data_IF_466635518784
#
_entry.id   IF_466635518784
#
_cell.length_a   1.000
_cell.length_b   1.000
_cell.length_c   1.000
_cell.angle_alpha   90.00
_cell.angle_beta   90.00
_cell.angle_gamma   90.00
#
_symmetry.space_group_name_H-M   'P 1'
#
loop_
_entity.id
_entity.type
_entity.pdbx_description
1 polymer ?
#
# COMPACT_ATOMS: atom_id res chain seq x y z
N UNK A 1 -21.14 -2.98 -24.31
CA UNK A 1 -20.73 -2.06 -23.40
C UNK A 1 -19.09 -2.94 -23.48
N UNK A 2 -18.18 -2.42 -23.95
CA UNK A 2 -16.42 -3.28 -23.42
C UNK A 2 -15.97 -3.08 -21.89
N UNK A 3 -15.91 -4.20 -21.51
CA UNK A 3 -15.61 -3.91 -19.84
C UNK A 3 -13.91 -3.03 -20.07
N UNK A 4 -14.14 -1.74 -19.18
CA UNK A 4 -12.99 -1.03 -19.05
C UNK A 4 -11.53 -1.87 -18.84
N UNK A 5 -12.47 -2.79 -18.23
CA UNK A 5 -10.98 -3.24 -17.78
C UNK A 5 -10.31 -4.39 -18.32
N UNK A 6 -11.18 -4.59 -19.35
CA UNK A 6 -10.19 -5.77 -20.58
C UNK A 6 -9.27 -4.90 -21.18
N UNK A 7 -8.65 -3.77 -21.08
CA UNK A 7 -7.43 -3.30 -21.75
C UNK A 7 -6.25 -3.03 -20.58
N UNK A 8 -6.31 -3.65 -19.65
CA UNK A 8 -5.18 -3.42 -18.31
C UNK A 8 -4.44 -4.94 -18.76
N UNK A 9 -3.70 -4.92 -19.35
CA UNK A 9 -2.88 -5.76 -19.71
C UNK A 9 -1.62 -6.23 -18.64
N UNK A 10 -2.53 -6.47 -17.34
CA UNK A 10 -2.18 -6.90 -16.41
C UNK A 10 -1.37 -7.48 -15.77
N UNK A 11 -0.58 -8.29 -16.24
CA UNK A 11 -0.07 -10.02 -15.64
C UNK A 11 0.53 -10.30 -14.47
N UNK A 12 0.61 -9.32 -13.44
CA UNK A 12 1.32 -9.52 -12.21
C UNK A 12 1.39 -8.53 -11.32
N UNK A 13 0.69 -8.98 -10.02
CA UNK A 13 0.89 -7.84 -8.41
C UNK A 13 0.91 -8.56 -7.82
N UNK A 14 2.60 -7.53 -7.32
CA UNK A 14 3.59 -7.85 -5.98
C UNK A 14 2.44 -7.28 -4.99
N UNK A 15 2.68 -7.68 -4.21
CA UNK A 15 1.92 -7.11 -2.45
C UNK A 15 3.29 -7.44 -1.56
N UNK A 16 3.49 -6.66 -0.70
CA UNK A 16 3.91 -6.35 0.22
C UNK A 16 3.62 -6.22 1.65
N UNK A 17 3.38 -7.38 2.29
CA UNK A 17 2.70 -7.77 3.63
C UNK A 17 3.67 -7.94 4.53
N UNK A 18 3.38 -7.53 5.83
CA UNK A 18 3.06 -7.95 7.51
C UNK A 18 1.88 -8.53 8.15
N UNK A 19 2.28 -8.51 9.14
CA UNK A 19 0.67 -9.16 10.21
C UNK A 19 0.06 -8.20 10.33
N UNK A 20 0.05 -6.67 10.01
CA UNK A 20 -1.05 -5.79 10.23
C UNK A 20 -2.50 -5.86 9.78
N UNK A 21 -2.59 -5.05 10.29
CA UNK A 21 -4.05 -4.84 9.73
C UNK A 21 -3.68 -3.76 8.30
N UNK A 22 -2.96 -3.02 7.94
CA UNK A 22 -2.48 -2.66 6.87
C UNK A 22 -2.05 -3.32 5.43
N UNK A 23 -1.09 -4.51 6.10
CA UNK A 23 -0.91 -5.66 5.76
C UNK A 23 -2.32 -6.66 5.24
N UNK A 24 -3.55 -6.57 5.89
CA UNK A 24 -4.41 -7.21 5.13
C UNK A 24 -5.60 -6.18 4.55
N UNK A 25 -5.69 -5.00 4.55
CA UNK A 25 -6.40 -4.36 3.99
C UNK A 25 -5.46 -4.07 2.28
N UNK A 26 -4.39 -4.46 2.61
CA UNK A 26 -3.17 -4.39 1.33
C UNK A 26 -3.85 -5.51 0.66
N UNK A 27 -3.85 -7.08 1.08
CA UNK A 27 -3.98 -8.00 0.60
C UNK A 27 -5.23 -7.96 0.23
N UNK A 28 -6.16 -7.48 0.72
CA UNK A 28 -7.30 -7.74 -0.17
C UNK A 28 -7.76 -7.16 -1.07
N UNK A 29 -6.98 -5.95 -1.60
CA UNK A 29 -7.21 -4.93 -2.46
C UNK A 29 -6.59 -5.47 -3.49
N UNK A 30 -5.30 -6.02 -3.24
CA UNK A 30 -4.48 -6.99 -4.34
C UNK A 30 -5.12 -8.22 -5.05
N UNK A 31 -5.91 -8.96 -3.96
CA UNK A 31 -6.62 -10.25 -4.39
C UNK A 31 -8.10 -9.29 -4.99
N UNK A 32 -8.62 -8.81 -4.56
CA UNK A 32 -9.81 -8.01 -5.68
C UNK A 32 -9.08 -7.75 -7.08
N UNK A 33 -8.30 -7.21 -7.15
CA UNK A 33 -7.54 -6.14 -8.43
C UNK A 33 -7.11 -7.48 -8.92
N UNK A 34 -6.47 -8.83 -8.36
CA UNK A 34 -6.03 -9.38 -9.39
C UNK A 34 -7.15 -10.34 -9.71
N UNK A 35 -7.98 -11.19 -9.15
CA UNK A 35 -9.55 -11.58 -9.46
C UNK A 35 -9.78 -10.92 -10.85
N UNK A 36 -10.32 -9.60 -10.53
CA UNK A 36 -11.04 -8.55 -11.52
C UNK A 36 -10.39 -8.07 -12.67
N UNK A 37 -8.76 -8.48 -13.19
CA UNK A 37 -7.68 -8.76 -14.30
C UNK A 37 -7.28 -9.51 -14.87
N UNK A 38 -7.58 -10.70 -13.98
CA UNK A 38 -6.63 -12.30 -14.07
C UNK A 38 -5.26 -12.17 -13.91
N UNK A 39 -4.60 -11.24 -12.97
CA UNK A 39 -3.37 -11.28 -12.29
C UNK A 39 -2.80 -12.51 -11.87
N UNK A 40 -1.57 -12.81 -12.05
CA UNK A 40 -0.70 -13.41 -10.74
C UNK A 40 -0.83 -12.80 -9.85
N UNK A 41 -0.93 -13.30 -8.71
CA UNK A 41 -0.24 -12.61 -7.20
C UNK A 41 0.82 -13.35 -6.88
N UNK A 42 1.51 -12.43 -6.34
CA UNK A 42 3.11 -12.99 -5.61
C UNK A 42 2.72 -11.81 -4.55
N UNK A 43 2.57 -12.77 -3.23
CA UNK A 43 3.11 -11.85 -1.58
C UNK A 43 4.47 -11.89 -2.30
N UNK A 44 4.83 -10.76 -1.16
CA UNK A 44 6.70 -10.83 -0.57
C UNK A 44 6.20 -10.13 1.08
N UNK A 45 7.17 -10.55 1.77
CA UNK A 45 7.63 -10.33 3.14
C UNK A 45 9.09 -10.29 3.12
N UNK A 46 9.20 -9.14 3.71
CA UNK A 46 10.66 -8.17 3.74
C UNK A 46 11.11 -7.90 5.23
N UNK A 47 11.77 -9.03 5.44
CA UNK A 47 12.46 -9.10 6.86
C UNK A 47 13.43 -7.74 7.05
N UNK A 48 12.99 -7.01 7.83
CA UNK A 48 13.38 -5.72 8.04
C UNK A 48 15.25 -5.60 8.75
N UNK A 49 15.88 -5.67 7.86
CA UNK A 49 17.64 -5.36 8.36
C UNK A 49 18.17 -4.39 9.41
N UNK A 50 17.40 -3.36 9.51
CA UNK A 50 17.58 -2.48 10.51
C UNK A 50 16.96 -2.86 11.86
N UNK A 51 16.29 -3.81 12.09
CA UNK A 51 15.57 -4.24 13.42
C UNK A 51 17.17 -5.49 13.74
N UNK A 52 17.69 -6.58 12.41
CA UNK A 52 18.65 -7.37 12.58
C UNK A 52 20.10 -6.88 13.13
N UNK A 53 20.01 -5.78 12.79
CA UNK A 53 21.08 -4.66 13.00
C UNK A 53 21.13 -4.10 14.48
N UNK A 54 19.69 -3.38 14.79
CA UNK A 54 19.53 -3.16 16.25
C UNK A 54 20.02 -3.95 17.31
N UNK A 55 19.10 -5.62 16.92
CA UNK A 55 19.21 -6.59 17.71
C UNK A 55 21.00 -6.78 17.60
N UNK A 56 21.89 -6.49 17.32
CA UNK A 56 23.28 -7.05 17.44
C UNK A 56 23.96 -5.62 17.97
N UNK A 57 23.32 -4.61 18.09
CA UNK A 57 24.43 -3.37 19.18
C UNK A 57 24.03 -4.20 20.35
N UNK A 58 25.36 -3.57 21.32
CA UNK A 58 25.92 -4.21 22.63
C UNK A 58 24.64 -3.79 23.71
N UNK A 59 24.44 -2.59 23.39
CA UNK A 59 23.29 -2.07 24.49
C UNK A 59 21.75 -2.04 24.18
N UNK A 60 21.56 -2.84 23.03
CA UNK A 60 20.11 -3.12 22.54
C UNK A 60 19.16 -3.89 23.73
N UNK A 61 18.48 -3.64 24.23
CA UNK A 61 17.72 -4.31 25.03
C UNK A 61 16.11 -4.37 24.78
N UNK A 62 15.62 -5.40 24.87
CA UNK A 62 14.04 -6.13 25.04
C UNK A 62 13.52 -5.84 25.98
N UNK A 63 12.38 -4.64 26.02
CA UNK A 63 11.56 -4.57 27.18
C UNK A 63 10.01 -5.15 27.22
N UNK A 64 9.86 -6.48 27.97
CA UNK A 64 8.00 -6.82 28.31
C UNK A 64 7.63 -6.49 28.42
N UNK A 65 6.70 -5.69 28.32
CA UNK A 65 5.92 -4.52 28.63
C UNK A 65 4.70 -5.20 29.52
N UNK A 66 4.82 -6.60 29.81
CA UNK A 66 3.54 -7.19 30.78
C UNK A 66 4.53 -7.30 31.64
N UNK A 67 5.56 -7.65 31.79
CA UNK A 67 6.31 -8.21 33.10
C UNK A 67 7.21 -6.77 33.79
N UNK A 68 7.32 -5.89 32.58
CA UNK A 68 8.51 -4.42 32.54
C UNK A 68 10.03 -5.12 32.87
N UNK A 69 10.34 -6.34 32.27
CA UNK A 69 11.63 -6.82 32.72
C UNK A 69 12.24 -6.88 31.48
N UNK A 70 13.59 -6.88 31.77
CA UNK A 70 14.28 -5.93 30.61
C UNK A 70 15.73 -7.08 30.43
N UNK A 71 16.02 -7.49 28.95
CA UNK A 71 16.84 -8.75 28.70
C UNK A 71 17.59 -8.36 27.71
N UNK A 72 18.43 -8.79 27.21
CA UNK A 72 20.01 -8.36 26.16
C UNK A 72 18.92 -8.36 24.82
N UNK A 73 18.52 -7.80 23.84
CA UNK A 73 18.10 -8.29 22.40
C UNK A 73 19.31 -8.82 21.69
N UNK A 74 18.89 -10.57 21.13
CA UNK A 74 19.98 -10.82 20.43
C UNK A 74 19.19 -11.22 19.29
N UNK A 75 20.47 -11.59 17.82
CA UNK A 75 20.09 -11.24 17.12
C UNK A 75 19.67 -13.02 16.53
N UNK A 76 19.79 -13.63 17.14
CA UNK A 76 19.17 -14.80 16.92
C UNK A 76 17.85 -14.66 16.63
N UNK A 77 17.02 -14.38 18.26
CA UNK A 77 16.21 -14.06 18.77
C UNK A 77 15.52 -13.41 17.62
N UNK A 78 15.57 -12.17 17.19
CA UNK A 78 15.37 -11.52 16.33
C UNK A 78 15.11 -12.04 14.78
N UNK A 79 16.16 -13.15 14.60
CA UNK A 79 15.89 -13.44 13.08
C UNK A 79 14.54 -15.21 13.32
N UNK A 80 14.31 -15.58 14.99
CA UNK A 80 13.11 -16.55 14.83
C UNK A 80 11.87 -15.81 14.46
N UNK A 81 11.89 -14.67 15.72
CA UNK A 81 10.72 -13.80 15.63
C UNK A 81 10.38 -13.31 13.83
N UNK A 82 11.22 -12.82 13.21
CA UNK A 82 10.69 -12.39 11.71
C UNK A 82 10.76 -13.59 10.79
N UNK A 83 11.30 -14.65 10.91
CA UNK A 83 10.55 -16.06 10.44
C UNK A 83 9.19 -16.47 10.72
N UNK A 84 8.91 -16.46 12.36
CA UNK A 84 7.63 -16.84 12.65
C UNK A 84 6.34 -15.98 11.83
N UNK A 85 6.91 -14.51 12.01
CA UNK A 85 5.94 -13.30 11.28
C UNK A 85 5.69 -13.67 10.22
N UNK A 86 7.03 -13.58 9.68
CA UNK A 86 6.62 -14.45 7.91
C UNK A 86 6.18 -15.25 7.83
N UNK A 87 6.44 -16.61 8.12
CA UNK A 87 5.30 -17.94 7.78
C UNK A 87 4.23 -17.20 7.99
N UNK A 88 3.33 -16.77 9.80
CA UNK A 88 2.28 -16.62 10.04
C UNK A 88 1.68 -15.52 8.51
N UNK A 89 2.39 -15.20 7.62
CA UNK A 89 1.87 -13.79 7.11
C UNK A 89 1.87 -14.61 5.40
N UNK A 90 2.76 -15.71 5.39
CA UNK A 90 2.62 -16.63 4.28
C UNK A 90 1.18 -17.77 4.39
N UNK A 91 0.70 -18.03 5.65
CA UNK A 91 -0.41 -18.57 5.97
C UNK A 91 -1.76 -17.69 5.43
N UNK A 92 -1.74 -16.94 6.19
CA UNK A 92 -2.74 -15.82 5.80
C UNK A 92 -2.55 -15.36 4.66
N UNK A 93 -2.36 -15.57 3.72
CA UNK A 93 -1.77 -15.01 2.25
C UNK A 93 -2.58 -16.01 2.01
N UNK A 94 -2.04 -17.43 2.05
CA UNK A 94 -2.40 -19.21 1.10
C UNK A 94 -3.96 -18.87 1.58
N UNK A 95 -4.34 -18.52 2.75
CA UNK A 95 -6.03 -18.82 3.50
C UNK A 95 -6.80 -17.90 2.21
N UNK A 96 -6.36 -16.83 1.87
CA UNK A 96 -6.96 -15.59 1.52
C UNK A 96 -7.17 -16.19 0.01
N UNK A 97 -5.97 -17.27 -0.06
CA UNK A 97 -6.39 -17.07 -2.23
C UNK A 97 -6.78 -19.01 -2.32
N UNK A 98 -7.24 -19.85 -0.41
CA UNK A 98 -7.53 -21.01 -1.20
C UNK A 98 -8.50 -21.54 -2.24
N UNK A 99 -10.27 -20.30 -2.27
CA UNK A 99 -11.14 -20.63 -2.81
C UNK A 99 -11.15 -20.36 -3.90
N UNK A 100 -9.78 -18.93 -5.06
CA UNK A 100 -10.03 -18.58 -5.67
C UNK A 100 -9.00 -18.89 -6.89
N UNK A 101 -9.44 -19.26 -7.82
CA UNK A 101 -8.61 -19.67 -8.93
C UNK A 101 -7.53 -18.46 -9.58
N UNK A 102 -6.84 -18.47 -8.89
CA UNK A 102 -5.57 -17.45 -9.18
C UNK A 102 -4.53 -18.23 -8.76
N UNK A 103 -3.36 -17.89 -10.13
CA UNK A 103 -1.97 -18.34 -9.84
C UNK A 103 -1.05 -17.36 -8.86
N UNK A 104 -0.35 -18.30 -8.00
CA UNK A 104 0.42 -17.14 -6.68
C UNK A 104 1.60 -18.04 -6.21
N UNK A 105 2.02 -16.64 -5.92
CA UNK A 105 3.37 -17.51 -5.70
C UNK A 105 3.81 -16.14 -3.76
N UNK A 106 4.37 -16.70 -2.76
CA UNK A 106 5.22 -16.10 -2.52
C UNK A 106 6.38 -16.44 -1.46
N UNK A 107 7.22 -15.45 -1.60
CA UNK A 107 8.40 -14.99 -0.97
C UNK A 107 9.05 -14.20 -0.26
N UNK A 108 10.39 -14.30 0.66
CA UNK A 108 10.71 -13.83 1.74
C UNK A 108 12.11 -13.34 1.35
N UNK A 109 12.40 -12.11 1.09
CA UNK A 109 13.39 -11.12 1.23
C UNK A 109 13.89 -10.35 2.73
N UNK A 110 15.23 -10.01 2.61
CA UNK A 110 16.02 -9.10 3.79
C UNK A 110 16.64 -8.25 3.17
N UNK A 111 16.22 -7.14 3.59
CA UNK A 111 16.19 -5.34 3.19
C UNK A 111 15.68 -4.50 4.07
N UNK A 112 15.84 -3.67 3.56
CA UNK A 112 15.02 -2.05 3.89
C UNK A 112 13.94 -2.39 3.06
N UNK A 113 12.59 -1.99 3.98
CA UNK A 113 11.64 -2.35 3.45
C UNK A 113 11.35 -1.85 2.42
N UNK A 114 11.23 -0.63 2.33
CA UNK A 114 10.48 0.61 0.94
C UNK A 114 11.35 -0.31 -0.53
N UNK A 115 12.36 0.05 -0.07
CA UNK A 115 13.54 -0.23 -1.10
C UNK A 115 13.79 -1.21 -1.90
N UNK A 116 13.92 -2.63 -1.24
CA UNK A 116 13.33 -3.91 -1.14
C UNK A 116 12.02 -4.29 -2.02
N UNK A 117 10.75 -3.72 -1.70
CA UNK A 117 9.60 -4.02 -2.20
C UNK A 117 9.75 -3.45 -3.59
N UNK A 118 10.52 -1.93 -3.89
CA UNK A 118 10.10 -1.19 -4.76
C UNK A 118 11.53 -2.24 -5.83
N UNK A 119 12.53 -2.21 -5.26
CA UNK A 119 13.08 -3.30 -6.32
C UNK A 119 12.64 -4.93 -6.80
N UNK A 120 11.99 -4.88 -5.44
CA UNK A 120 11.42 -6.33 -6.32
C UNK A 120 10.59 -6.37 -6.71
N UNK A 121 9.78 -5.22 -6.94
CA UNK A 121 8.74 -5.22 -8.10
C UNK A 121 8.89 -4.98 -9.45
N UNK A 122 10.32 -4.71 -9.67
CA UNK A 122 10.99 -4.26 -11.02
C UNK A 122 10.10 -4.86 -12.46
N UNK A 123 9.69 -5.78 -12.30
CA UNK A 123 8.97 -6.60 -12.96
C UNK A 123 7.21 -6.94 -13.09
N UNK A 124 7.06 -6.10 -11.57
CA UNK A 124 5.32 -6.10 -11.50
C UNK A 124 4.54 -5.03 -12.31
N UNK A 125 3.85 -5.26 -13.33
CA UNK A 125 2.71 -4.48 -13.51
C UNK A 125 1.82 -3.44 -12.33
N UNK A 126 2.02 -4.01 -10.96
CA UNK A 126 1.64 -3.31 -10.05
C UNK A 126 2.08 -3.71 -8.36
N UNK A 127 1.98 -2.74 -7.52
CA UNK A 127 3.30 -2.89 -6.52
C UNK A 127 1.93 -2.45 -5.24
N UNK A 128 1.49 -3.20 -4.66
CA UNK A 128 0.24 -2.72 -3.16
C UNK A 128 1.75 -3.24 -2.13
N UNK A 129 1.74 -1.89 -1.58
CA UNK A 129 2.61 -1.48 -0.36
C UNK A 129 1.61 -1.53 0.77
N UNK A 130 1.24 -2.99 1.90
CA UNK A 130 0.73 -2.75 3.30
C UNK A 130 2.09 -3.35 4.07
N UNK A 131 3.22 -3.26 4.31
CA UNK A 131 3.87 -3.76 5.10
C UNK A 131 4.57 -2.01 5.78
N UNK A 132 4.36 -2.48 7.17
CA UNK A 132 5.12 -1.20 7.51
C UNK A 132 6.63 -1.29 8.30
N UNK A 133 7.15 0.10 8.44
CA UNK A 133 9.17 0.05 8.95
C UNK A 133 8.86 -0.10 9.73
N UNK A 134 8.32 -0.04 10.82
CA UNK A 134 8.57 0.18 12.63
C UNK A 134 7.03 -1.34 12.77
N UNK A 135 7.67 -1.93 13.87
CA UNK A 135 6.99 -3.34 14.15
C UNK A 135 6.69 -2.40 15.44
N UNK A 136 4.95 -2.50 15.24
CA UNK A 136 3.68 -1.55 15.97
C UNK A 136 3.91 -1.74 17.35
N UNK A 137 4.63 -2.70 18.11
CA UNK A 137 4.42 -3.55 19.25
C UNK A 137 3.64 -1.85 20.22
N UNK A 138 3.99 -0.81 20.03
CA UNK A 138 3.66 -0.31 20.94
C UNK A 138 2.64 1.05 20.73
N UNK A 139 1.49 0.47 19.51
CA UNK A 139 0.49 1.59 19.26
C UNK A 139 -0.64 0.61 18.78
N UNK A 140 -0.75 -0.48 19.29
CA UNK A 140 -2.06 -1.64 19.57
C UNK A 140 -3.27 -0.76 19.98
N UNK A 141 -2.71 -0.13 21.65
CA UNK A 141 -4.01 0.46 21.47
C UNK A 141 -4.40 1.72 21.38
N UNK A 142 -3.42 2.45 20.42
CA UNK A 142 -3.88 3.79 19.83
C UNK A 142 -4.42 3.45 18.95
N UNK A 143 -4.12 2.05 17.67
CA UNK A 143 -4.53 1.79 16.73
C UNK A 143 -6.07 1.20 16.63
N UNK A 144 -6.56 0.52 17.91
CA UNK A 144 -7.91 0.35 18.01
C UNK A 144 -8.87 1.72 18.11
N UNK A 145 -8.46 2.49 18.54
CA UNK A 145 -8.91 4.18 18.82
C UNK A 145 -9.16 4.16 17.77
N UNK A 146 -8.27 4.40 16.15
CA UNK A 146 -7.79 5.12 14.82
C UNK A 146 -9.05 4.07 14.20
N UNK A 147 -9.11 2.51 13.92
CA UNK A 147 -10.18 1.67 13.37
C UNK A 147 -11.06 2.36 13.74
N UNK A 148 -11.41 2.37 14.36
CA UNK A 148 -13.34 3.60 14.38
C UNK A 148 -13.46 4.89 13.83
N UNK A 149 -12.51 5.51 13.71
CA UNK A 149 -12.24 6.87 12.60
C UNK A 149 -12.43 6.04 11.25
N UNK A 150 -13.47 6.60 10.19
CA UNK A 150 -13.80 6.56 9.29
C UNK A 150 -12.59 6.12 8.16
N UNK A 151 -12.08 5.70 7.88
CA UNK A 151 -11.00 5.76 6.54
C UNK A 151 -11.78 5.66 5.23
N UNK A 152 -11.92 7.15 5.09
CA UNK A 152 -12.75 7.52 3.96
C UNK A 152 -11.73 7.43 2.44
N UNK A 153 -12.40 6.38 1.93
CA UNK A 153 -12.67 6.08 0.58
C UNK A 153 -10.93 5.55 -0.43
N UNK A 154 -11.37 5.32 -1.34
CA UNK A 154 -9.94 5.07 -1.98
C UNK A 154 -9.85 6.69 -3.02
N UNK A 155 -8.42 6.82 -3.00
CA UNK A 155 -7.85 7.87 -3.49
C UNK A 155 -6.94 7.95 -4.22
N UNK A 156 -7.82 8.16 -5.66
CA UNK A 156 -6.28 7.99 -6.99
C UNK A 156 -5.62 9.41 -7.79
N UNK A 157 -4.82 9.16 -7.39
CA UNK A 157 -3.82 10.84 -7.59
C UNK A 157 -3.69 10.72 -9.34
N UNK A 158 -3.74 12.03 -9.34
CA UNK A 158 -4.03 12.02 -11.25
C UNK A 158 -2.83 13.41 -11.38
N UNK A 159 -2.06 13.40 -12.14
CA UNK A 159 -0.76 13.84 -11.95
C UNK A 159 -0.82 14.87 -13.27
N UNK A 160 -2.06 14.67 -14.23
CA UNK A 160 -2.35 15.04 -15.58
C UNK A 160 -1.64 14.50 -16.54
N UNK A 161 -0.68 13.41 -16.32
CA UNK A 161 -0.15 12.00 -17.56
C UNK A 161 -1.39 11.49 -17.75
N UNK A 162 -1.57 11.04 -19.01
CA UNK A 162 -2.08 9.57 -19.44
C UNK A 162 -2.21 8.49 -18.87
N UNK A 163 -1.03 8.09 -18.27
CA UNK A 163 -1.18 6.75 -16.85
C UNK A 163 -1.64 7.12 -16.12
N UNK A 164 -1.97 8.12 -15.39
CA UNK A 164 -2.65 8.19 -14.12
C UNK A 164 -4.00 7.95 -14.39
N UNK A 165 -4.95 8.42 -15.52
CA UNK A 165 -6.60 7.13 -15.53
C UNK A 165 -6.29 6.08 -15.42
N UNK A 166 -5.12 5.03 -15.46
CA UNK A 166 -5.34 3.57 -14.91
C UNK A 166 -5.20 3.62 -13.20
N UNK A 167 -4.79 4.37 -12.26
CA UNK A 167 -4.87 4.38 -11.03
C UNK A 167 -6.41 4.85 -10.93
N UNK A 168 -7.50 5.54 -11.39
CA UNK A 168 -8.62 6.40 -11.23
C UNK A 168 -9.38 4.42 -11.76
N UNK A 169 -9.16 4.24 -12.91
CA UNK A 169 -9.96 2.73 -13.05
C UNK A 169 -9.56 2.00 -12.30
N UNK A 170 -8.49 1.80 -12.00
CA UNK A 170 -8.14 0.76 -10.45
C UNK A 170 -8.93 1.30 -9.09
N UNK A 171 -8.56 2.02 -8.91
CA UNK A 171 -9.74 3.03 -7.73
C UNK A 171 -11.16 3.32 -8.01
N UNK A 172 -11.70 3.26 -9.25
CA UNK A 172 -13.07 2.85 -9.22
C UNK A 172 -13.63 1.63 -9.16
N UNK A 173 -12.64 0.85 -9.12
CA UNK A 173 -12.79 -0.98 -9.10
C UNK A 173 -12.57 -1.37 -7.73
N UNK A 174 -12.10 -0.58 -6.73
CA UNK A 174 -11.52 -1.14 -5.43
C UNK A 174 -12.53 -0.50 -4.61
N UNK A 175 -13.13 1.02 -4.93
CA UNK A 175 -14.27 1.49 -4.10
C UNK A 175 -15.53 0.93 -4.31
N UNK A 176 -16.32 0.52 -5.63
CA UNK A 176 -17.61 -0.42 -5.95
C UNK A 176 -17.15 -1.32 -4.88
N UNK A 177 -16.18 -2.44 -5.16
CA UNK A 177 -16.28 -3.64 -4.05
C UNK A 177 -15.91 -3.01 -3.25
N UNK A 178 -15.89 -2.32 -2.32
CA UNK A 178 -15.69 -1.87 -0.92
C UNK A 178 -16.67 -0.58 -0.36
N UNK A 179 -17.71 -0.36 -1.19
CA UNK A 179 -18.93 0.35 -1.47
C UNK A 179 -18.45 1.51 -0.66
N UNK A 180 -17.44 2.28 -1.05
CA UNK A 180 -16.64 3.50 -0.21
C UNK A 180 -16.87 4.54 -1.75
N UNK A 181 -16.70 5.94 -1.00
CA UNK A 181 -16.37 6.51 -2.30
C UNK A 181 -14.73 6.71 -2.78
N UNK A 182 -14.62 7.08 -4.16
CA UNK A 182 -13.88 7.32 -5.02
C UNK A 182 -13.44 8.89 -4.99
N UNK A 183 -12.27 9.29 -4.71
CA UNK A 183 -11.59 10.57 -4.83
C UNK A 183 -10.30 10.77 -5.82
N UNK A 184 -10.60 11.58 -6.58
CA UNK A 184 -9.63 12.00 -7.39
C UNK A 184 -8.51 13.19 -7.41
N UNK A 185 -7.71 13.19 -6.30
CA UNK A 185 -6.49 13.97 -5.78
C UNK A 185 -5.70 14.55 -7.43
N UNK A 186 -5.89 15.83 -7.57
CA UNK A 186 -5.42 16.59 -9.01
C UNK A 186 -3.84 17.01 -8.18
N UNK A 187 -2.96 16.41 -8.80
CA UNK A 187 -1.78 17.38 -8.22
C UNK A 187 -1.34 17.49 -9.56
N UNK A 188 -1.20 18.76 -10.28
CA UNK A 188 -0.65 19.04 -11.14
C UNK A 188 -0.28 20.36 -11.30
N UNK A 189 0.70 20.84 -12.12
CA UNK A 189 1.06 22.33 -11.96
C UNK A 189 0.23 23.48 -13.18
N UNK A 190 -0.41 22.17 -14.26
CA UNK A 190 -1.71 22.50 -14.11
C UNK A 190 -3.20 22.20 -13.99
N UNK A 191 -3.20 22.60 -12.99
CA UNK A 191 -4.16 22.19 -11.92
C UNK A 191 -5.85 22.10 -12.12
N UNK A 192 -6.05 23.31 -13.31
CA UNK A 192 -7.76 23.68 -13.33
C UNK A 192 -7.78 23.21 -14.93
N UNK A 193 -6.91 23.30 -15.82
CA UNK A 193 -7.08 22.77 -17.05
C UNK A 193 -7.30 20.99 -16.89
N UNK A 194 -5.87 20.23 -16.37
CA UNK A 194 -6.22 19.04 -15.95
C UNK A 194 -7.49 18.30 -15.15
N UNK A 195 -7.86 19.33 -13.99
CA UNK A 195 -8.97 18.99 -13.46
C UNK A 195 -10.24 18.83 -14.56
N UNK A 196 -9.95 19.59 -15.57
CA UNK A 196 -10.66 19.77 -16.32
C UNK A 196 -11.56 18.38 -17.00
N UNK A 197 -9.85 18.05 -17.79
CA UNK A 197 -9.13 16.90 -18.43
C UNK A 197 -9.83 15.98 -17.66
N UNK A 198 -9.96 15.93 -16.64
CA UNK A 198 -9.96 14.68 -15.57
C UNK A 198 -11.49 14.33 -15.80
N UNK A 199 -12.27 15.58 -15.57
CA UNK A 199 -13.60 15.48 -15.31
C UNK A 199 -14.24 15.31 -16.36
N UNK A 200 -14.10 15.33 -17.69
CA UNK A 200 -14.53 14.64 -19.49
C UNK A 200 -14.17 13.32 -19.08
N UNK A 201 -13.11 12.76 -19.02
CA UNK A 201 -12.65 11.60 -18.93
C UNK A 201 -13.41 10.79 -18.09
N UNK A 202 -13.47 11.38 -16.84
CA UNK A 202 -14.76 10.37 -15.81
C UNK A 202 -15.99 10.56 -16.11
N UNK A 203 -16.68 11.49 -17.18
CA UNK A 203 -17.74 11.44 -17.39
C UNK A 203 -17.90 10.78 -18.59
N UNK A 204 -16.80 10.56 -19.56
CA UNK A 204 -17.15 9.83 -21.00
C UNK A 204 -16.44 7.86 -20.37
N UNK A 205 -16.55 7.68 -19.48
CA UNK A 205 -16.11 6.51 -19.17
C UNK A 205 -17.25 6.00 -18.01
N UNK A 206 -18.10 6.96 -17.60
CA UNK A 206 -19.28 7.08 -16.68
C UNK A 206 -18.67 6.38 -15.02
N UNK A 207 -17.41 7.15 -14.85
CA UNK A 207 -16.73 7.16 -13.37
C UNK A 207 -17.60 8.12 -12.51
N UNK A 208 -18.33 7.54 -11.27
CA UNK A 208 -18.48 8.71 -10.40
C UNK A 208 -17.21 8.93 -9.18
N UNK A 209 -16.56 10.07 -9.16
CA UNK A 209 -15.68 10.23 -8.10
C UNK A 209 -15.51 11.97 -7.84
N UNK A 210 -15.20 12.35 -6.67
CA UNK A 210 -14.75 13.80 -6.45
C UNK A 210 -13.61 13.71 -6.61
N UNK A 211 -13.86 14.98 -7.40
CA UNK A 211 -12.58 15.88 -8.13
C UNK A 211 -11.99 16.74 -6.76
N UNK A 212 -11.06 16.30 -6.00
CA UNK A 212 -10.38 17.53 -5.16
C UNK A 212 -9.34 17.93 -5.57
N UNK A 213 -9.17 19.51 -5.53
CA UNK A 213 -8.14 20.22 -6.03
C UNK A 213 -7.47 21.23 -4.75
N UNK A 214 -7.61 20.99 -3.93
CA UNK A 214 -7.22 22.15 -2.81
C UNK A 214 -6.40 21.81 -1.86
N UNK A 215 -4.84 21.24 -3.37
CA UNK A 215 -3.55 21.21 -2.83
C UNK A 215 -2.74 21.76 -4.07
N UNK A 216 -1.65 23.20 -4.14
CA UNK A 216 -1.11 23.31 -4.92
C UNK A 216 0.17 22.02 -5.02
N UNK A 217 0.48 21.73 -6.31
CA UNK A 217 1.61 20.70 -6.84
C UNK A 217 3.06 21.16 -6.06
N UNK A 218 3.35 20.95 -5.31
CA UNK A 218 4.12 20.91 -4.49
C UNK A 218 4.95 18.80 -3.98
N UNK A 219 6.50 19.37 -4.16
CA UNK A 219 6.61 17.75 -3.50
C UNK A 219 6.31 17.05 -2.14
N UNK A 220 5.97 17.82 -1.58
CA UNK A 220 4.98 17.38 -0.21
C UNK A 220 3.45 17.42 0.09
N UNK A 221 2.93 17.93 -1.23
CA UNK A 221 1.85 17.50 -1.31
C UNK A 221 1.10 16.49 -0.78
N UNK A 222 1.47 15.60 -1.94
CA UNK A 222 1.14 14.30 -1.39
C UNK A 222 0.80 13.79 -0.03
N UNK A 223 1.97 14.01 0.51
CA UNK A 223 1.95 13.82 2.49
C UNK A 223 1.38 14.95 2.89
N UNK A 224 0.87 15.66 2.32
CA UNK A 224 0.07 16.87 3.22
C UNK A 224 -1.33 16.24 3.05
N UNK A 225 -1.70 15.75 2.12
CA UNK A 225 -3.21 15.19 1.67
C UNK A 225 -3.51 14.10 2.85
N UNK A 226 -2.49 12.89 2.51
CA UNK A 226 -2.29 11.68 3.19
C UNK A 226 -2.35 12.08 4.60
N UNK A 227 -1.74 13.11 5.42
CA UNK A 227 -1.91 13.24 6.73
C UNK A 227 -2.72 13.99 7.05
N UNK A 228 -3.77 14.77 6.30
CA UNK A 228 -4.66 14.91 6.71
C UNK A 228 -6.20 14.57 6.97
N UNK A 229 -6.21 13.75 5.68
CA UNK A 229 -7.64 13.04 5.04
C UNK A 229 -7.37 11.47 5.05
N UNK A 230 -6.17 11.10 5.62
CA UNK A 230 -6.10 9.62 6.10
C UNK A 230 -6.93 8.80 5.12
N UNK A 231 -6.35 9.05 3.89
CA UNK A 231 -7.22 7.74 3.02
C UNK A 231 -7.28 6.31 3.36
N UNK A 232 -8.14 5.34 3.02
CA UNK A 232 -8.41 4.03 3.39
C UNK A 232 -7.41 3.52 2.06
N UNK A 233 -7.09 3.70 1.20
CA UNK A 233 -6.16 3.24 -0.02
C UNK A 233 -6.16 4.24 -0.48
N UNK A 234 -4.31 4.47 -0.97
CA UNK A 234 -3.81 5.14 -2.02
C UNK A 234 -3.40 4.64 -3.16
N UNK A 235 -4.05 5.11 -4.34
CA UNK A 235 -3.01 4.61 -5.44
C UNK A 235 -2.44 5.94 -6.54
N UNK A 236 -1.46 5.41 -6.79
CA UNK A 236 -0.52 6.85 -7.82
C UNK A 236 0.33 6.00 -9.34
N UNK A 237 -0.12 6.56 -9.82
CA UNK A 237 1.27 6.19 -11.10
C UNK A 237 2.50 5.85 -10.81
N UNK A 238 2.70 4.88 -11.14
CA UNK A 238 4.57 4.34 -10.24
C UNK A 238 5.32 5.61 -11.00
N UNK A 239 5.25 6.10 -12.34
CA UNK A 239 5.72 7.10 -13.14
C UNK A 239 5.75 8.39 -12.99
N UNK A 240 4.76 8.56 -11.56
CA UNK A 240 4.42 10.47 -11.18
C UNK A 240 5.44 10.80 -10.60
N UNK A 241 5.37 12.30 -11.26
CA UNK A 241 6.73 13.12 -10.50
C UNK A 241 6.68 13.36 -9.01
N UNK A 242 5.27 13.10 -8.82
CA UNK A 242 5.45 13.51 -6.77
C UNK A 242 5.82 12.05 -6.08
N UNK A 243 6.07 11.09 -7.24
CA UNK A 243 6.11 9.63 -6.03
C UNK A 243 7.74 9.81 -6.18
N UNK A 244 8.26 9.73 -5.13
CA UNK A 244 10.04 9.30 -4.77
C UNK A 244 10.21 8.05 -3.50
N UNK A 245 10.77 8.03 -3.37
CA UNK A 245 11.38 7.17 -2.59
C UNK A 245 11.13 7.52 -0.79
N UNK A 246 11.08 8.54 -0.90
CA UNK A 246 11.26 9.41 0.75
C UNK A 246 9.51 9.48 0.98
N UNK A 247 9.21 9.67 -0.35
CA UNK A 247 7.38 9.89 -0.20
C UNK A 247 6.87 8.58 0.50
N UNK A 248 7.35 7.80 -0.59
CA UNK A 248 7.01 6.64 0.09
C UNK A 248 7.47 5.99 1.07
N UNK A 249 8.51 6.01 1.48
CA UNK A 249 8.74 5.86 3.14
C UNK A 249 8.31 6.76 4.08
N UNK A 250 8.05 7.78 3.71
CA UNK A 250 6.98 8.87 4.64
C UNK A 250 5.35 8.17 4.89
N UNK A 251 5.06 7.88 3.80
CA UNK A 251 3.30 7.46 3.44
C UNK A 251 3.60 6.00 4.49
N UNK A 252 4.49 5.31 4.10
CA UNK A 252 4.19 3.85 4.16
C UNK A 252 4.48 3.62 5.92
N UNK A 253 5.56 4.82 6.48
CA UNK A 253 6.14 4.71 7.90
C UNK A 253 4.77 5.20 9.05
N UNK A 254 4.70 6.75 8.32
CA UNK A 254 3.35 7.49 9.17
C UNK A 254 2.47 6.91 8.72
N UNK A 255 1.70 6.57 7.92
CA UNK A 255 -0.02 6.28 7.93
C UNK A 255 0.07 5.15 7.39
N UNK A 256 -1.11 4.42 8.59
CA UNK A 256 -2.05 3.16 8.16
C UNK A 256 -2.59 3.20 6.92
N UNK A 257 -2.22 3.42 5.60
CA UNK A 257 -3.05 3.27 4.51
C UNK A 257 -2.03 2.67 3.62
N UNK A 258 -2.95 1.50 2.98
CA UNK A 258 -2.27 0.60 1.75
C UNK A 258 -2.04 1.56 0.48
N UNK A 259 -0.47 1.46 0.06
CA UNK A 259 -0.15 2.05 -0.99
C UNK A 259 -0.21 1.40 -2.93
N UNK A 260 -0.88 1.56 -3.81
CA UNK A 260 -1.15 0.84 -4.37
C UNK A 260 -0.12 1.89 -5.73
N UNK A 261 0.94 1.34 -6.34
CA UNK A 261 1.46 1.75 -7.46
C UNK A 261 1.38 0.68 -8.69
N UNK A 262 0.67 1.63 -9.47
CA UNK A 262 0.20 1.08 -11.08
C UNK A 262 0.84 1.74 -11.94
#
# INVERSE_FOLDING_TARGET
>A
MKDPIASLKTKRILVALDSSACGQAALQAAVLLATSIRAELEGLFVEDEDLVRLAGLPFAREIDVTSASTRPLQVADMERELRAVSEKTEKAFARALQQLDLAWKFRTIRGAIVRASLDAAGDADMLVIGQHGRSSRGIAADYLARTTARRDGVVAVFDGSNSAFRAIELGQTLARANSTALTVLVLSSEGEEDAAKCAVWLQQHSIHAEIDRSLSATDDALIQYVRKFTPGLLLINRKSPYLNESNVCEIINQFDCPLILC
#
